data_IF_209166022104
#
_entry.id   IF_209166022104
#
_cell.length_a   1.000
_cell.length_b   1.000
_cell.length_c   1.000
_cell.angle_alpha   90.00
_cell.angle_beta   90.00
_cell.angle_gamma   90.00
#
_symmetry.space_group_name_H-M   'P 1'
#
loop_
_entity.id
_entity.type
_entity.pdbx_description
1 polymer ?
#
# COMPACT_ATOMS: atom_id res chain seq x y z
N UNK A 1 -12.63 11.04 11.30
CA UNK A 1 -11.49 10.48 10.92
C UNK A 1 -12.00 9.77 9.04
N UNK A 2 -11.59 10.16 8.69
CA UNK A 2 -11.83 10.17 6.80
C UNK A 2 -10.57 9.47 6.34
N UNK A 3 -10.53 7.94 6.84
CA UNK A 3 -9.19 7.04 6.42
C UNK A 3 -9.03 6.80 5.19
N UNK A 4 -9.53 6.64 3.86
CA UNK A 4 -9.26 5.85 2.99
C UNK A 4 -8.41 7.27 1.80
N UNK A 5 -8.66 8.56 1.79
CA UNK A 5 -8.17 9.34 1.31
C UNK A 5 -6.56 10.02 1.12
N UNK A 6 -6.88 10.11 3.06
CA UNK A 6 -4.87 10.70 3.50
C UNK A 6 -4.32 9.77 3.45
N UNK A 7 -4.70 8.20 3.85
CA UNK A 7 -3.92 6.89 4.17
C UNK A 7 -2.75 6.49 2.66
N UNK A 8 -3.81 7.19 1.48
CA UNK A 8 -3.20 6.70 -0.13
C UNK A 8 -2.20 8.06 -0.32
N UNK A 9 -2.65 9.10 0.34
CA UNK A 9 -1.71 10.81 -0.11
C UNK A 9 -0.29 10.62 -0.11
N UNK A 10 0.23 11.02 -0.47
CA UNK A 10 1.96 10.96 -0.38
C UNK A 10 2.15 11.70 1.02
N UNK A 11 2.94 10.44 2.05
CA UNK A 11 3.23 10.26 2.94
C UNK A 11 2.29 9.81 3.83
N UNK A 12 1.45 9.25 3.29
CA UNK A 12 0.12 7.91 4.15
C UNK A 12 0.89 6.61 3.76
N UNK A 13 0.57 6.27 5.07
CA UNK A 13 0.66 4.59 4.85
C UNK A 13 0.76 3.67 3.64
N UNK A 14 -0.19 3.65 3.23
CA UNK A 14 -0.66 3.10 1.92
C UNK A 14 -0.18 3.93 0.53
N UNK A 15 0.58 4.73 0.73
CA UNK A 15 1.06 5.51 -0.77
C UNK A 15 1.53 4.93 -1.68
N UNK A 16 2.56 3.70 -0.94
CA UNK A 16 3.43 3.44 -2.00
C UNK A 16 3.01 2.06 -2.28
N UNK A 17 2.00 1.37 -1.76
CA UNK A 17 1.47 0.35 -2.46
C UNK A 17 0.43 0.83 -3.50
N UNK A 18 -0.11 2.02 -3.18
CA UNK A 18 -1.30 2.83 -4.57
C UNK A 18 -0.11 3.04 -5.73
N UNK A 19 1.09 3.72 -5.20
CA UNK A 19 2.03 4.31 -6.30
C UNK A 19 1.96 2.49 -7.14
N UNK A 20 2.46 1.85 -6.36
CA UNK A 20 3.05 0.56 -7.13
C UNK A 20 2.26 -0.26 -8.14
N UNK A 21 0.74 0.16 -7.44
CA UNK A 21 -0.53 -0.40 -8.49
C UNK A 21 -1.05 0.24 -9.39
N UNK A 22 -1.07 1.96 -9.03
CA UNK A 22 -1.56 3.00 -10.30
C UNK A 22 -0.34 3.46 -11.32
N UNK A 23 0.49 3.51 -10.51
CA UNK A 23 1.86 4.03 -11.39
C UNK A 23 2.98 3.62 -11.75
N UNK A 24 3.44 2.30 -11.93
CA UNK A 24 4.86 1.76 -12.23
C UNK A 24 5.73 1.84 -12.74
N UNK A 25 5.56 3.15 -13.38
CA UNK A 25 6.77 3.88 -14.02
C UNK A 25 7.03 4.62 -13.11
N UNK A 26 6.42 5.55 -12.44
CA UNK A 26 6.80 6.37 -11.18
C UNK A 26 7.35 5.44 -10.15
N UNK A 27 6.74 4.21 -9.58
CA UNK A 27 7.27 3.36 -8.65
C UNK A 27 8.28 2.97 -9.11
N UNK A 28 9.08 2.69 -10.33
CA UNK A 28 10.47 1.95 -10.49
C UNK A 28 11.09 3.17 -10.13
N UNK A 29 10.92 4.01 -9.71
CA UNK A 29 12.01 5.30 -10.10
C UNK A 29 12.07 5.77 -8.46
N UNK A 30 11.79 4.96 -7.73
CA UNK A 30 12.01 5.40 -6.12
C UNK A 30 12.74 4.77 -5.90
N UNK A 31 13.77 5.81 -4.82
CA UNK A 31 14.89 5.19 -4.30
C UNK A 31 14.90 3.96 -3.15
N UNK A 32 16.01 3.39 -3.09
CA UNK A 32 16.01 1.96 -2.36
C UNK A 32 15.85 2.58 -1.05
N UNK A 33 16.48 3.64 -0.60
CA UNK A 33 16.25 4.00 1.01
C UNK A 33 14.78 4.83 1.20
N UNK A 34 13.81 4.62 0.59
CA UNK A 34 12.34 4.73 0.26
C UNK A 34 11.88 3.36 0.41
N UNK A 35 11.98 2.38 -0.70
CA UNK A 35 11.69 0.78 -0.65
C UNK A 35 12.15 0.33 1.10
N UNK A 36 13.36 0.09 1.55
CA UNK A 36 13.72 -0.25 2.67
C UNK A 36 13.25 0.57 3.89
N UNK A 37 12.75 1.78 3.95
CA UNK A 37 12.04 2.27 5.03
C UNK A 37 10.70 1.62 5.48
N UNK A 38 9.73 0.71 4.45
CA UNK A 38 8.99 0.24 4.42
C UNK A 38 8.71 -1.00 5.02
N UNK A 39 8.01 -1.52 6.22
CA UNK A 39 7.83 -2.42 7.17
C UNK A 39 6.47 -3.41 6.12
N UNK A 40 6.77 -4.18 5.55
CA UNK A 40 5.54 -4.86 4.51
C UNK A 40 5.22 -5.56 5.53
N UNK A 41 5.10 -6.06 6.63
CA UNK A 41 4.96 -6.76 7.52
C UNK A 41 3.40 -6.26 8.65
N UNK A 42 3.95 -4.95 8.67
CA UNK A 42 3.32 -3.58 9.18
C UNK A 42 1.93 -3.68 8.53
N UNK A 43 2.61 -2.91 6.94
CA UNK A 43 1.44 -2.64 6.08
C UNK A 43 0.51 -3.87 5.62
N UNK A 44 0.68 -4.67 6.39
CA UNK A 44 -0.15 -6.04 6.02
C UNK A 44 -0.85 -6.05 7.12
N UNK A 45 -0.56 -5.89 8.40
CA UNK A 45 -1.39 -5.92 9.16
C UNK A 45 -2.33 -4.42 9.52
N UNK A 46 -1.56 -2.96 9.41
CA UNK A 46 -2.53 -2.17 9.02
C UNK A 46 -3.88 -2.47 7.89
N UNK A 47 -3.35 -3.07 6.21
CA UNK A 47 -4.45 -3.49 6.01
C UNK A 47 -5.35 -4.68 6.11
N UNK A 48 -5.11 -5.33 6.86
CA UNK A 48 -6.42 -6.06 7.39
C UNK A 48 -7.18 -5.61 8.49
N UNK A 49 -6.56 -4.70 9.18
CA UNK A 49 -7.16 -4.18 10.06
C UNK A 49 -8.07 -2.93 9.12
N UNK A 50 -8.00 -2.04 8.39
CA UNK A 50 -8.28 -1.79 7.55
C UNK A 50 -9.54 -2.18 6.98
N UNK A 51 -9.47 -2.95 6.14
CA UNK A 51 -10.50 -3.64 5.99
C UNK A 51 -11.59 -4.62 6.67
N UNK A 52 -10.85 -4.96 7.99
CA UNK A 52 -11.83 -5.45 9.02
C UNK A 52 -12.67 -4.75 9.69
N UNK A 53 -12.18 -3.04 10.15
CA UNK A 53 -12.83 -2.35 10.71
C UNK A 53 -13.96 -1.97 9.72
N UNK A 54 -13.66 -1.25 8.34
CA UNK A 54 -14.41 -0.63 7.69
C UNK A 54 -15.77 -1.46 7.19
N UNK A 55 -15.21 -2.92 7.50
CA UNK A 55 -16.52 -4.10 6.93
C UNK A 55 -17.99 -3.63 7.44
N UNK A 56 -17.56 -3.37 8.34
CA UNK A 56 -18.68 -2.74 9.90
C UNK A 56 -19.73 -1.75 9.58
N UNK A 57 -18.90 -0.50 8.49
CA UNK A 57 -18.96 0.86 8.71
C UNK A 57 -19.34 1.16 7.02
N UNK A 58 -20.66 1.50 6.61
CA UNK A 58 -21.01 1.51 5.53
C UNK A 58 -20.10 2.92 4.93
N UNK A 59 -20.67 3.71 5.88
CA UNK A 59 -19.88 5.28 5.35
C UNK A 59 -18.43 5.65 4.95
N UNK A 60 -17.85 4.52 5.40
CA UNK A 60 -16.51 4.68 5.30
C UNK A 60 -15.58 3.58 4.69
N UNK A 61 -16.60 2.37 3.99
CA UNK A 61 -15.66 1.43 3.69
C UNK A 61 -15.13 1.67 2.13
N UNK A 62 -13.49 1.39 2.27
CA UNK A 62 -12.47 0.74 1.32
C UNK A 62 -13.53 -0.26 0.46
N UNK A 63 -13.43 0.59 -0.74
CA UNK A 63 -14.08 0.15 -1.67
C UNK A 63 -13.47 -1.21 -2.09
N UNK A 64 -13.86 -2.72 -2.38
CA UNK A 64 -13.28 -3.61 -2.32
C UNK A 64 -12.41 -4.17 -3.63
N UNK A 65 -12.58 -2.95 -4.50
CA UNK A 65 -11.39 -2.94 -5.59
C UNK A 65 -10.48 -1.96 -5.32
N UNK A 66 -10.29 -0.88 -4.42
CA UNK A 66 -9.59 -0.63 -3.82
C UNK A 66 -8.67 -1.04 -2.83
N UNK A 67 -9.00 -1.98 -1.87
CA UNK A 67 -8.11 -3.44 -1.67
C UNK A 67 -7.52 -4.11 -2.12
N UNK A 68 -8.25 -4.53 -3.16
CA UNK A 68 -7.68 -5.59 -4.13
C UNK A 68 -6.64 -4.57 -5.00
N UNK A 69 -6.84 -3.34 -5.39
CA UNK A 69 -5.24 -2.34 -5.52
C UNK A 69 -4.44 -2.45 -4.65
N UNK A 70 -4.73 -2.74 -3.29
CA UNK A 70 -3.42 -1.99 -2.04
C UNK A 70 -2.76 -3.58 -2.04
N UNK A 71 -3.83 -4.60 -2.08
CA UNK A 71 -2.93 -5.91 -1.56
C UNK A 71 -2.17 -5.75 -3.11
N UNK A 72 -2.15 -5.73 -4.74
CA UNK A 72 -1.46 -6.01 -5.66
C UNK A 72 -0.26 -5.06 -5.83
N UNK A 73 -0.97 -3.89 -4.92
CA UNK A 73 0.36 -3.10 -5.30
C UNK A 73 1.62 -3.34 -3.53
N UNK A 74 1.10 -3.80 -2.58
CA UNK A 74 1.98 -4.81 -1.52
C UNK A 74 2.78 -5.54 -2.18
N UNK A 75 2.04 -6.28 -3.03
CA UNK A 75 2.90 -7.60 -3.75
C UNK A 75 4.31 -7.48 -4.52
N UNK A 76 3.64 -6.17 -5.43
CA UNK A 76 4.58 -5.31 -6.05
C UNK A 76 6.00 -5.09 -5.58
N UNK A 77 5.62 -4.22 -4.01
CA UNK A 77 6.07 -3.29 -3.45
C UNK A 77 7.18 -4.45 -2.96
N UNK A 78 6.91 -5.85 -2.08
CA UNK A 78 7.47 -6.79 -1.83
C UNK A 78 8.68 -7.35 -2.92
N UNK A 79 7.89 -7.73 -3.86
CA UNK A 79 8.80 -8.03 -5.08
C UNK A 79 9.83 -7.25 -5.91
N UNK A 80 9.49 -5.84 -5.65
CA UNK A 80 11.05 -4.90 -5.87
C UNK A 80 11.95 -4.69 -4.55
N UNK A 81 11.36 -4.96 -3.23
CA UNK A 81 12.34 -5.19 -2.06
C UNK A 81 12.79 -6.63 -2.48
N UNK A 82 12.63 -7.63 -2.56
CA UNK A 82 13.16 -8.75 -3.06
C UNK A 82 14.08 -8.96 -3.82
N UNK A 83 14.10 -7.95 -5.24
CA UNK A 83 14.65 -7.48 -6.54
C UNK A 83 15.93 -7.12 -6.08
N UNK A 84 15.51 -5.93 -5.32
CA UNK A 84 16.61 -5.14 -4.77
C UNK A 84 17.98 -5.74 -3.92
N UNK A 85 17.26 -6.68 -3.26
CA UNK A 85 18.10 -7.70 -2.53
C UNK A 85 19.21 -8.65 -3.04
N UNK A 86 18.01 -9.21 -4.13
CA UNK A 86 19.23 -10.20 -4.67
C UNK A 86 19.82 -9.57 -5.89
N UNK A 87 19.70 -8.83 -6.24
CA UNK A 87 20.64 -8.01 -7.80
C UNK A 87 19.99 -8.25 -9.25
#
# INVERSE_FOLDING_TARGET
MSYPVDSIKQGGKFYLCCLADTWPLRFATITHRQLYSQDIRKICDDLLEVTTNESSQPAKRVSLRLSSQLLRGLVRLYQREVTVLLG
#
